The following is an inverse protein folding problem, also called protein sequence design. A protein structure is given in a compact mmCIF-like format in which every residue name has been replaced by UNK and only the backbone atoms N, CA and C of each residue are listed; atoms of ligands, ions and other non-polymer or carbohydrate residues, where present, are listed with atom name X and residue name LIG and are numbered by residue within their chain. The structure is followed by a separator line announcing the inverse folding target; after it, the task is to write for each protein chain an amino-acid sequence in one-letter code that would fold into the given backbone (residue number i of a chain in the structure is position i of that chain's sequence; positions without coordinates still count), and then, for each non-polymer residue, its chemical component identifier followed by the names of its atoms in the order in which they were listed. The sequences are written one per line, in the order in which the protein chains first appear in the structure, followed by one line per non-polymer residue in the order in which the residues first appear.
data_IF_058467453010
#
_entry.id   IF_058467453010
#
_cell.length_a   1.000
_cell.length_b   1.000
_cell.length_c   1.000
_cell.angle_alpha   90.00
_cell.angle_beta   90.00
_cell.angle_gamma   90.00
#
_symmetry.space_group_name_H-M   'P 1'
#
loop_
_entity.id
_entity.type
_entity.pdbx_description
1 polymer ?
#
# COMPACT_ATOMS: atom_id res chain seq x y z
N UNK A 1 73.87 -21.25 16.22
CA UNK A 1 73.49 -21.47 14.89
C UNK A 1 72.77 -22.92 14.39
N UNK A 2 71.26 -22.94 14.82
CA UNK A 2 70.81 -23.69 14.00
C UNK A 2 69.00 -23.60 13.64
N UNK A 3 68.70 -23.99 12.79
CA UNK A 3 67.19 -23.39 12.23
C UNK A 3 66.26 -24.37 12.71
N UNK A 4 64.74 -23.51 13.31
CA UNK A 4 63.81 -24.89 13.41
C UNK A 4 63.02 -24.26 12.22
N UNK A 5 62.80 -25.47 11.88
CA UNK A 5 61.59 -26.13 11.25
C UNK A 5 59.89 -26.54 11.55
N UNK A 6 59.31 -25.87 10.69
CA UNK A 6 57.81 -25.84 10.83
C UNK A 6 57.04 -27.13 10.62
N UNK A 7 55.71 -27.79 10.99
CA UNK A 7 55.30 -28.73 10.60
C UNK A 7 54.91 -29.60 11.82
N UNK A 8 53.14 -29.20 12.04
CA UNK A 8 52.62 -30.24 12.80
C UNK A 8 52.49 -31.42 13.74
N UNK A 9 51.40 -30.91 14.60
CA UNK A 9 50.70 -32.19 15.19
C UNK A 9 50.06 -31.88 16.56
N UNK A 10 48.98 -31.10 16.96
CA UNK A 10 48.21 -31.06 17.41
C UNK A 10 46.68 -31.76 17.19
N UNK A 11 46.10 -32.43 17.57
CA UNK A 11 45.16 -33.29 17.61
C UNK A 11 43.75 -32.79 17.93
N UNK A 12 42.84 -33.01 17.17
CA UNK A 12 41.59 -31.96 17.75
C UNK A 12 40.72 -33.59 18.69
N UNK A 13 40.24 -33.18 19.91
CA UNK A 13 39.69 -34.25 21.00
C UNK A 13 38.65 -33.38 21.53
N UNK A 14 37.82 -34.00 21.28
CA UNK A 14 36.44 -34.11 21.77
C UNK A 14 35.89 -33.45 23.55
N UNK A 15 34.92 -32.91 23.59
CA UNK A 15 33.19 -33.40 23.52
C UNK A 15 32.66 -32.34 24.36
N UNK A 16 31.28 -32.06 23.78
CA UNK A 16 30.36 -31.44 24.27
C UNK A 16 29.07 -31.70 23.47
N UNK A 17 28.00 -31.99 23.92
CA UNK A 17 26.72 -32.36 23.83
C UNK A 17 26.01 -31.42 23.03
N UNK A 18 25.30 -31.41 21.78
CA UNK A 18 24.41 -30.56 21.25
C UNK A 18 23.17 -31.32 20.94
N UNK A 19 21.99 -30.79 21.29
CA UNK A 19 20.58 -31.20 21.00
C UNK A 19 20.47 -31.75 19.87
N UNK A 20 19.86 -32.60 19.16
CA UNK A 20 19.77 -32.95 17.47
C UNK A 20 18.73 -31.60 16.98
N UNK A 21 19.14 -30.74 16.55
CA UNK A 21 18.64 -30.12 15.63
C UNK A 21 17.64 -30.44 14.70
N UNK A 22 16.84 -30.65 13.96
CA UNK A 22 15.79 -31.18 13.13
C UNK A 22 16.06 -30.15 12.25
N UNK A 23 17.14 -30.57 10.97
CA UNK A 23 17.22 -29.61 10.27
C UNK A 23 17.06 -30.40 9.19
N UNK A 24 15.55 -31.11 8.88
CA UNK A 24 15.24 -31.41 7.75
C UNK A 24 15.19 -30.38 7.16
N UNK A 25 15.75 -30.56 5.61
CA UNK A 25 15.65 -29.41 4.06
C UNK A 25 15.12 -28.36 3.89
N UNK A 26 15.85 -27.55 3.57
CA UNK A 26 15.78 -26.64 2.54
C UNK A 26 16.55 -25.83 1.89
N UNK A 27 16.80 -26.60 0.69
CA UNK A 27 17.96 -26.09 0.02
C UNK A 27 17.95 -24.73 -0.23
N UNK A 28 19.12 -23.44 -0.38
CA UNK A 28 18.86 -22.39 -0.51
C UNK A 28 19.59 -22.47 -1.80
N UNK A 29 18.24 -21.62 -3.25
CA UNK A 29 19.45 -22.02 -4.63
C UNK A 29 19.27 -20.01 -4.96
N UNK A 30 20.53 -20.38 -5.01
CA UNK A 30 20.96 -18.95 -5.79
C UNK A 30 20.54 -19.36 -7.42
N UNK A 31 20.00 -17.83 -7.95
CA UNK A 31 19.14 -18.10 -8.64
C UNK A 31 20.11 -17.11 -9.85
N UNK A 32 20.70 -17.75 -10.99
CA UNK A 32 21.07 -17.48 -12.47
C UNK A 32 20.02 -18.07 -12.99
N UNK A 33 19.17 -16.92 -14.00
CA UNK A 33 18.19 -17.41 -14.85
C UNK A 33 18.85 -16.82 -16.13
N UNK A 34 19.43 -18.23 -17.09
CA UNK A 34 19.79 -18.02 -19.03
C UNK A 34 19.03 -18.74 -19.27
N UNK A 35 17.94 -18.32 -19.73
CA UNK A 35 17.43 -18.75 -21.43
C UNK A 35 17.33 -20.63 -21.96
N UNK A 36 15.70 -20.65 -21.06
CA UNK A 36 14.83 -22.07 -22.07
C UNK A 36 13.88 -21.38 -22.74
N UNK A 37 13.92 -22.26 -23.69
CA UNK A 37 12.39 -22.16 -24.49
C UNK A 37 11.13 -22.54 -23.95
N UNK A 38 9.96 -22.46 -24.59
CA UNK A 38 8.75 -22.99 -23.87
C UNK A 38 8.61 -24.33 -23.46
N UNK A 39 8.70 -25.39 -22.37
CA UNK A 39 8.76 -26.31 -21.97
C UNK A 39 7.35 -26.33 -20.70
N UNK A 40 6.18 -26.73 -21.35
CA UNK A 40 5.28 -26.81 -20.53
C UNK A 40 5.36 -28.05 -19.53
N UNK A 41 6.27 -28.41 -18.90
CA UNK A 41 6.94 -29.71 -18.17
C UNK A 41 5.66 -29.97 -17.14
N UNK A 42 5.47 -31.00 -16.69
CA UNK A 42 4.79 -31.23 -15.57
C UNK A 42 5.14 -30.84 -14.81
N UNK A 43 3.61 -30.00 -14.02
CA UNK A 43 2.99 -28.94 -13.00
C UNK A 43 3.78 -29.08 -11.97
N UNK A 44 4.83 -28.43 -11.32
CA UNK A 44 4.96 -28.32 -10.17
C UNK A 44 3.50 -27.46 -9.73
N UNK A 45 2.36 -28.37 -8.96
CA UNK A 45 1.22 -27.43 -8.47
C UNK A 45 1.60 -26.65 -7.47
N UNK A 46 1.32 -25.36 -7.62
CA UNK A 46 1.67 -24.21 -6.69
C UNK A 46 0.98 -23.78 -5.72
N UNK A 47 -0.09 -24.87 -5.49
CA UNK A 47 -1.31 -25.05 -4.23
C UNK A 47 -2.47 -24.44 -4.96
N UNK A 48 -3.47 -24.09 -4.05
CA UNK A 48 -4.61 -23.19 -4.33
C UNK A 48 -4.30 -21.56 -4.72
N UNK A 49 -4.89 -20.98 -5.44
CA UNK A 49 -5.38 -19.40 -5.67
C UNK A 49 -5.59 -19.13 -4.77
N UNK A 50 -5.17 -17.53 -4.31
CA UNK A 50 -5.25 -17.18 -3.36
C UNK A 50 -6.52 -15.49 -3.69
N UNK A 51 -7.18 -14.98 -3.22
CA UNK A 51 -8.31 -14.23 -3.31
C UNK A 51 -7.11 -12.47 -3.44
N UNK A 52 -7.22 -11.68 -4.07
CA UNK A 52 -6.73 -10.04 -3.86
C UNK A 52 -6.98 -9.63 -2.82
N UNK A 53 -6.62 -8.45 -2.10
CA UNK A 53 -6.57 -8.04 -0.63
C UNK A 53 -7.48 -6.74 -1.19
N UNK A 54 -8.23 -6.30 -0.91
CA UNK A 54 -8.60 -4.39 -1.11
C UNK A 54 -9.02 -3.45 -0.25
N UNK A 55 -8.73 -2.41 0.03
CA UNK A 55 -8.75 -1.28 0.88
C UNK A 55 -10.09 -1.49 1.60
N UNK A 56 -10.12 -1.45 2.84
CA UNK A 56 -11.75 -0.99 3.64
C UNK A 56 -12.11 0.17 3.88
N UNK A 57 -12.80 0.89 2.96
CA UNK A 57 -13.11 2.39 3.51
C UNK A 57 -13.26 2.70 4.73
N UNK A 58 -14.11 2.12 5.32
CA UNK A 58 -14.67 1.72 6.59
C UNK A 58 -13.02 2.22 7.95
N UNK A 59 -12.33 1.21 7.62
CA UNK A 59 -11.15 1.19 8.28
C UNK A 59 -10.29 2.75 7.72
N UNK A 60 -10.25 2.67 6.43
CA UNK A 60 -9.53 3.87 6.04
C UNK A 60 -9.83 5.34 6.63
N UNK A 61 -11.06 5.64 6.73
CA UNK A 61 -11.86 6.75 7.09
C UNK A 61 -11.79 6.96 8.79
N UNK A 62 -11.73 5.64 9.37
CA UNK A 62 -12.09 5.80 11.14
C UNK A 62 -10.47 6.25 11.34
N UNK A 63 -9.70 5.50 10.86
CA UNK A 63 -8.33 6.18 10.66
C UNK A 63 -7.59 7.56 10.72
N UNK A 64 -8.48 8.18 9.73
CA UNK A 64 -8.37 9.53 8.88
C UNK A 64 -6.97 9.21 8.27
N UNK A 65 -6.83 8.24 7.29
CA UNK A 65 -6.13 8.27 5.82
C UNK A 65 -6.48 7.86 4.97
N UNK A 66 -7.49 7.73 5.11
CA UNK A 66 -8.47 7.98 3.62
C UNK A 66 -8.00 8.38 2.67
N UNK A 67 -7.84 10.12 2.61
CA UNK A 67 -7.75 11.21 1.34
C UNK A 67 -6.01 10.90 0.99
N UNK A 68 -5.53 10.47 2.32
CA UNK A 68 -3.64 10.41 1.85
C UNK A 68 -3.36 9.08 1.32
N UNK A 69 -4.22 7.71 1.15
CA UNK A 69 -4.23 6.48 0.36
C UNK A 69 -4.48 6.53 -0.77
N UNK A 70 -5.66 7.68 -0.83
CA UNK A 70 -6.70 7.83 -2.13
C UNK A 70 -5.52 8.39 -3.32
N UNK A 71 -4.87 9.65 -2.17
CA UNK A 71 -3.72 10.49 -3.15
C UNK A 71 -2.28 9.38 -3.77
N UNK A 72 -2.31 8.53 -2.71
CA UNK A 72 -1.17 7.12 -3.20
C UNK A 72 -1.35 6.62 -4.27
N UNK A 73 -3.16 5.87 -3.95
CA UNK A 73 -3.51 5.01 -5.06
C UNK A 73 -3.77 5.98 -6.56
N UNK A 74 -3.63 7.30 -6.40
CA UNK A 74 -4.27 8.26 -7.55
C UNK A 74 -2.73 8.27 -8.64
N UNK A 75 -1.69 8.59 -7.72
CA UNK A 75 -0.34 8.96 -8.03
C UNK A 75 0.82 8.02 -8.78
N UNK A 76 0.19 6.77 -7.85
CA UNK A 76 0.69 5.65 -8.87
C UNK A 76 -0.03 4.43 -9.95
N UNK A 77 -1.43 5.11 -10.19
CA UNK A 77 -1.96 4.85 -11.57
C UNK A 77 -3.09 3.88 -11.12
N UNK A 78 -2.73 3.53 -9.81
CA UNK A 78 -3.99 2.40 -9.14
C UNK A 78 -5.51 2.66 -8.85
N UNK A 79 -5.91 3.82 -9.79
CA UNK A 79 -7.38 4.18 -9.29
C UNK A 79 -8.18 2.80 -9.57
N UNK A 80 -8.17 2.68 -11.53
CA UNK A 80 -9.31 2.19 -11.66
C UNK A 80 -8.82 0.27 -10.94
N UNK A 81 -7.33 0.16 -10.95
CA UNK A 81 -7.15 -0.93 -10.50
C UNK A 81 -8.10 -1.57 -8.61
N UNK A 82 -7.75 -0.56 -8.04
CA UNK A 82 -8.64 -0.11 -6.50
C UNK A 82 -9.92 -0.63 -6.83
N UNK A 83 -10.69 -0.05 -7.85
CA UNK A 83 -12.01 0.11 -8.29
C UNK A 83 -12.58 -1.32 -8.45
N UNK A 84 -11.45 -2.26 -8.89
CA UNK A 84 -11.61 -3.72 -9.21
C UNK A 84 -12.17 -4.81 -8.16
N UNK A 85 -12.63 -4.34 -7.19
CA UNK A 85 -13.35 -4.92 -6.08
C UNK A 85 -14.98 -5.93 -6.22
N UNK A 86 -13.91 -6.98 -7.28
CA UNK A 86 -14.79 -7.95 -7.58
C UNK A 86 -14.86 -9.36 -7.86
N UNK A 87 -15.93 -10.21 -7.65
CA UNK A 87 -15.73 -11.85 -7.84
C UNK A 87 -14.67 -12.24 -8.67
N UNK A 88 -13.14 -12.80 -8.06
CA UNK A 88 -12.26 -13.19 -8.75
C UNK A 88 -12.61 -14.87 -9.42
N UNK A 89 -11.47 -15.81 -10.44
CA UNK A 89 -12.22 -17.09 -10.42
C UNK A 89 -10.98 -17.69 -9.81
N UNK A 90 -11.09 -19.09 -9.81
CA UNK A 90 -10.00 -19.99 -9.45
C UNK A 90 -9.50 -20.88 -10.30
N UNK A 91 -10.01 -21.08 -11.48
CA UNK A 91 -9.21 -22.04 -12.25
C UNK A 91 -8.35 -20.89 -13.27
N UNK A 92 -9.22 -19.75 -13.77
CA UNK A 92 -8.63 -18.28 -14.25
C UNK A 92 -7.24 -17.88 -13.59
N UNK A 93 -7.25 -18.00 -12.50
CA UNK A 93 -6.10 -17.47 -11.57
C UNK A 93 -5.55 -18.13 -11.75
N UNK A 94 -5.17 -19.41 -11.40
CA UNK A 94 -4.22 -20.46 -10.79
C UNK A 94 -3.46 -21.26 -12.42
N UNK A 95 -4.41 -20.76 -13.33
CA UNK A 95 -3.66 -21.58 -14.96
C UNK A 95 -2.78 -20.13 -15.46
N UNK A 96 -3.63 -19.10 -15.18
CA UNK A 96 -2.92 -17.36 -15.58
C UNK A 96 -1.72 -17.42 -15.32
N UNK A 97 -1.59 -17.72 -13.89
CA UNK A 97 -0.17 -17.54 -12.72
C UNK A 97 0.44 -18.42 -13.76
N UNK A 98 0.59 -19.81 -13.26
CA UNK A 98 0.95 -20.74 -13.25
C UNK A 98 1.53 -21.24 -15.01
N UNK A 99 1.26 -20.86 -15.87
CA UNK A 99 1.63 -20.45 -16.87
C UNK A 99 2.29 -19.25 -17.35
N UNK A 100 2.40 -18.41 -16.78
CA UNK A 100 3.19 -16.50 -16.98
C UNK A 100 3.88 -16.57 -17.50
N UNK A 101 5.03 -15.89 -18.41
CA UNK A 101 5.98 -16.12 -18.63
C UNK A 101 6.36 -14.33 -19.28
N UNK A 102 7.48 -13.78 -18.62
CA UNK A 102 7.49 -12.78 -19.26
C UNK A 102 9.48 -12.86 -19.87
N UNK A 103 9.17 -12.51 -21.38
CA UNK A 103 10.12 -11.95 -22.14
C UNK A 103 10.54 -10.29 -22.35
N UNK A 104 11.80 -9.85 -21.70
CA UNK A 104 12.25 -8.98 -21.05
C UNK A 104 13.30 -8.84 -22.83
N UNK A 105 12.76 -8.97 -23.85
CA UNK A 105 13.95 -8.77 -25.25
C UNK A 105 14.16 -7.04 -25.09
N UNK A 106 15.17 -6.27 -25.18
CA UNK A 106 15.49 -5.20 -24.85
C UNK A 106 14.53 -4.29 -26.18
N UNK A 107 13.76 -4.72 -27.47
CA UNK A 107 13.17 -3.80 -28.09
C UNK A 107 11.39 -4.10 -27.93
N UNK A 108 11.49 -5.10 -28.09
CA UNK A 108 9.90 -6.10 -27.84
C UNK A 108 9.63 -6.95 -26.52
N UNK A 109 9.40 -6.29 -25.22
CA UNK A 109 9.00 -7.32 -24.31
C UNK A 109 7.83 -7.40 -24.69
N UNK A 110 7.62 -9.11 -23.98
CA UNK A 110 6.48 -9.33 -24.33
C UNK A 110 5.78 -10.72 -23.26
N UNK A 111 4.88 -10.70 -22.73
CA UNK A 111 4.26 -11.60 -22.09
C UNK A 111 3.63 -12.69 -22.06
N UNK A 112 3.84 -14.08 -21.71
CA UNK A 112 2.93 -15.20 -22.66
C UNK A 112 2.05 -15.54 -21.71
N UNK A 113 1.03 -16.32 -21.27
CA UNK A 113 0.09 -17.05 -20.35
C UNK A 113 -1.14 -18.01 -21.13
N UNK A 114 -1.93 -18.58 -20.29
CA UNK A 114 -3.07 -19.25 -20.65
C UNK A 114 -4.17 -18.56 -20.28
N UNK A 115 -5.44 -18.43 -20.69
CA UNK A 115 -6.87 -18.20 -20.34
C UNK A 115 -7.34 -19.28 -20.44
N UNK A 116 -7.60 -20.42 -19.35
CA UNK A 116 -8.27 -21.50 -19.64
C UNK A 116 -7.47 -22.43 -20.10
N UNK A 117 -7.79 -23.20 -21.36
CA UNK A 117 -7.17 -24.20 -22.13
C UNK A 117 -6.46 -23.08 -23.61
N UNK A 118 -6.49 -22.05 -23.52
CA UNK A 118 -5.79 -20.71 -25.08
C UNK A 118 -4.43 -20.54 -24.47
N UNK A 119 -3.41 -20.61 -25.22
CA UNK A 119 -2.29 -19.65 -24.98
C UNK A 119 -2.87 -18.38 -25.20
N UNK A 120 -2.06 -17.28 -25.13
CA UNK A 120 -1.80 -16.40 -25.03
C UNK A 120 -0.67 -15.39 -24.99
N UNK A 121 0.05 -14.52 -26.21
CA UNK A 121 1.19 -14.09 -25.93
C UNK A 121 0.75 -12.68 -26.64
N UNK A 122 1.15 -11.61 -25.43
CA UNK A 122 1.01 -9.84 -26.08
C UNK A 122 2.24 -9.10 -25.81
N UNK A 123 2.25 -8.18 -26.55
CA UNK A 123 3.26 -7.08 -26.51
C UNK A 123 3.42 -6.76 -24.70
N UNK A 124 4.27 -6.21 -24.08
CA UNK A 124 4.03 -5.51 -22.79
C UNK A 124 3.21 -4.05 -22.86
N UNK A 125 3.23 -3.57 -23.86
CA UNK A 125 2.32 -2.08 -23.68
C UNK A 125 0.90 -2.76 -23.48
N UNK A 126 0.58 -3.70 -24.55
CA UNK A 126 -0.78 -4.45 -24.62
C UNK A 126 -1.28 -4.68 -23.06
N UNK A 127 -0.35 -5.59 -22.39
CA UNK A 127 -0.20 -5.82 -21.18
C UNK A 127 -0.66 -5.27 -20.35
N UNK A 128 -0.09 -3.71 -20.15
CA UNK A 128 -0.29 -2.46 -19.60
C UNK A 128 -1.26 -1.98 -20.03
N UNK A 129 -1.62 -1.75 -20.75
CA UNK A 129 -2.70 -1.03 -21.59
C UNK A 129 -3.97 -2.11 -20.50
N UNK A 130 -4.11 -3.44 -20.84
CA UNK A 130 -5.37 -4.51 -19.55
C UNK A 130 -5.22 -4.07 -18.51
N UNK A 131 -4.13 -3.64 -18.00
CA UNK A 131 -4.19 -3.69 -16.42
C UNK A 131 -4.42 -2.59 -16.15
N UNK A 132 -4.51 -0.98 -16.81
CA UNK A 132 -4.98 0.15 -17.39
C UNK A 132 -3.15 0.85 -16.41
N UNK A 133 -2.27 0.18 -16.57
CA UNK A 133 -0.93 1.12 -16.08
C UNK A 133 -0.40 1.66 -16.95
N UNK A 134 0.33 2.76 -16.85
CA UNK A 134 1.19 3.35 -18.21
C UNK A 134 2.21 2.60 -18.33
N UNK A 135 2.43 2.46 -19.21
CA UNK A 135 4.11 1.49 -19.97
C UNK A 135 5.43 2.92 -19.81
N UNK A 136 5.23 3.22 -18.84
CA UNK A 136 6.67 4.47 -18.90
C UNK A 136 7.67 3.81 -17.71
N UNK A 137 8.62 4.41 -17.99
CA UNK A 137 9.96 3.51 -17.25
C UNK A 137 10.96 2.80 -18.14
N UNK A 138 11.78 2.54 -17.29
CA UNK A 138 12.75 1.50 -17.65
C UNK A 138 12.31 -0.30 -17.40
N UNK A 139 12.29 -0.55 -18.73
CA UNK A 139 11.54 -2.24 -18.19
C UNK A 139 12.69 -3.04 -17.71
N UNK A 140 14.24 -2.71 -17.73
CA UNK A 140 15.37 -3.42 -17.34
C UNK A 140 14.94 -4.00 -15.66
N UNK A 141 15.80 -5.40 -15.56
CA UNK A 141 15.67 -5.17 -14.08
C UNK A 141 16.35 -5.01 -12.84
N UNK A 142 15.65 -4.14 -11.77
CA UNK A 142 15.78 -3.08 -10.71
C UNK A 142 17.26 -3.91 -10.39
N UNK A 143 18.48 -2.57 -10.00
CA UNK A 143 19.64 -3.18 -9.99
C UNK A 143 19.67 -3.82 -8.18
N UNK A 144 20.73 -4.75 -7.99
CA UNK A 144 20.49 -5.10 -6.29
C UNK A 144 20.79 -4.40 -5.38
N UNK A 145 20.93 -3.02 -5.83
CA UNK A 145 21.46 -2.40 -4.82
C UNK A 145 21.20 -0.64 -5.72
N UNK A 146 19.42 -0.50 -5.45
CA UNK A 146 19.17 0.64 -6.19
C UNK A 146 19.16 2.00 -5.12
N UNK A 147 20.03 2.82 -5.44
CA UNK A 147 20.21 4.18 -4.70
C UNK A 147 19.38 4.91 -3.97
N UNK A 148 18.12 5.39 -4.90
CA UNK A 148 16.70 6.39 -5.10
C UNK A 148 16.54 5.55 -4.23
N UNK A 149 15.67 3.90 -4.37
CA UNK A 149 14.81 3.12 -3.55
C UNK A 149 15.34 3.41 -2.13
N UNK A 150 16.63 2.74 -2.22
CA UNK A 150 17.39 2.92 -0.51
C UNK A 150 16.95 4.00 0.34
N UNK A 151 17.51 5.16 -0.25
CA UNK A 151 17.35 6.82 0.32
C UNK A 151 16.30 6.89 0.43
N UNK A 152 14.53 6.21 -0.57
CA UNK A 152 13.63 6.74 0.06
C UNK A 152 12.83 5.54 0.92
N UNK A 153 13.34 4.26 1.00
CA UNK A 153 13.11 3.71 2.07
C UNK A 153 14.04 4.10 3.34
N UNK A 154 14.70 4.74 3.71
CA UNK A 154 15.28 5.44 4.89
C UNK A 154 14.25 6.89 5.21
N UNK A 155 13.81 7.37 4.47
CA UNK A 155 13.19 8.56 4.21
C UNK A 155 11.62 8.21 4.59
N UNK A 156 11.23 7.40 4.72
CA UNK A 156 9.78 6.67 5.14
C UNK A 156 10.00 5.98 6.46
N UNK A 157 10.82 5.42 6.92
CA UNK A 157 11.70 4.46 8.19
C UNK A 157 12.54 5.49 9.72
N UNK A 158 12.59 6.76 9.45
CA UNK A 158 13.27 6.96 10.44
C UNK A 158 14.87 6.30 10.40
N UNK A 159 15.41 7.25 8.86
CA UNK A 159 16.80 6.62 8.69
C UNK A 159 17.13 5.34 8.82
N UNK A 160 16.24 4.13 8.78
CA UNK A 160 16.21 2.92 9.10
C UNK A 160 17.60 2.43 7.77
N UNK A 161 19.01 2.29 8.36
CA UNK A 161 20.04 2.01 7.36
C UNK A 161 19.73 -0.23 7.18
N UNK A 162 19.10 -0.14 7.57
CA UNK A 162 18.40 -1.68 6.94
C UNK A 162 18.57 -1.97 5.43
N UNK A 163 19.39 -3.11 4.74
CA UNK A 163 19.72 -3.41 2.89
C UNK A 163 17.95 -3.69 2.93
N UNK A 164 17.35 -3.64 1.45
CA UNK A 164 15.77 -3.37 1.59
C UNK A 164 15.43 -4.99 1.24
N UNK A 165 16.51 -6.34 1.45
CA UNK A 165 16.17 -7.38 1.53
C UNK A 165 15.61 -7.49 3.44
N UNK A 166 16.35 -6.67 3.93
CA UNK A 166 15.86 -7.03 5.29
C UNK A 166 14.94 -5.52 5.88
N UNK A 167 14.67 -4.56 5.13
CA UNK A 167 13.30 -3.89 5.51
C UNK A 167 12.07 -4.45 5.50
N UNK A 168 11.06 -4.14 6.51
CA UNK A 168 10.14 -4.78 6.83
C UNK A 168 8.45 -3.75 6.57
N UNK A 169 8.05 -3.51 5.83
CA UNK A 169 6.48 -2.83 5.78
C UNK A 169 5.89 -2.16 7.06
N UNK A 170 6.31 -2.88 8.34
CA UNK A 170 5.82 -2.56 9.51
C UNK A 170 6.64 -1.55 10.36
N UNK A 171 7.95 -1.08 9.76
CA UNK A 171 8.82 -0.25 9.95
C UNK A 171 8.59 1.02 9.29
N UNK A 172 7.39 1.00 8.33
CA UNK A 172 6.89 2.88 7.56
C UNK A 172 6.33 3.43 8.65
N UNK A 173 6.94 4.66 9.00
CA UNK A 173 6.13 5.12 9.96
C UNK A 173 4.74 6.07 9.52
N UNK A 174 4.85 6.54 8.34
CA UNK A 174 3.66 7.45 7.98
C UNK A 174 2.45 6.14 7.71
N UNK A 175 1.05 5.78 8.82
CA UNK A 175 0.13 4.92 8.02
C UNK A 175 -0.75 4.47 6.84
N UNK A 176 -0.70 5.75 6.68
CA UNK A 176 -1.27 5.96 4.99
C UNK A 176 -0.20 4.81 3.87
N UNK A 177 0.94 5.22 4.24
CA UNK A 177 2.48 4.93 3.28
C UNK A 177 2.09 3.66 3.70
N UNK A 178 2.24 3.16 4.61
CA UNK A 178 2.00 1.69 5.31
C UNK A 178 1.28 1.03 4.95
N UNK A 179 0.07 1.31 5.29
CA UNK A 179 -1.64 1.07 4.45
C UNK A 179 -1.22 0.76 3.12
N UNK A 180 -1.02 1.16 2.30
CA UNK A 180 -0.92 1.55 0.74
C UNK A 180 0.39 0.24 0.49
N UNK A 181 1.23 0.02 1.06
CA UNK A 181 2.75 -1.03 1.10
C UNK A 181 1.72 -2.62 1.24
N UNK A 182 0.83 -2.62 2.27
CA UNK A 182 0.17 -3.83 2.70
C UNK A 182 -0.44 -4.02 1.46
N UNK A 183 -1.46 -2.98 0.91
CA UNK A 183 -2.33 -2.90 -0.37
C UNK A 183 -1.79 -3.62 -1.98
N UNK A 184 -0.89 -3.30 -2.00
CA UNK A 184 -0.38 -3.75 -3.34
C UNK A 184 0.78 -4.73 -3.08
N UNK A 185 1.05 -5.19 -2.04
CA UNK A 185 1.82 -6.34 -1.62
C UNK A 185 1.15 -7.91 -2.09
N UNK A 186 -0.38 -7.66 -1.71
CA UNK A 186 -1.18 -9.26 -2.21
C UNK A 186 -2.03 -8.75 -3.60
N UNK A 187 -2.27 -7.92 -3.42
CA UNK A 187 -3.28 -7.43 -4.53
C UNK A 187 -2.29 -7.28 -6.11
N UNK A 188 -1.32 -6.24 -6.15
CA UNK A 188 -0.39 -6.06 -7.49
C UNK A 188 0.57 -7.63 -7.77
N UNK A 189 1.35 -7.49 -6.11
CA UNK A 189 2.45 -8.16 -6.24
C UNK A 189 2.19 -9.33 -6.00
N UNK A 190 1.20 -10.01 -5.48
CA UNK A 190 0.62 -11.38 -5.30
C UNK A 190 2.04 -11.74 -4.49
N UNK A 191 2.02 -11.48 -3.26
CA UNK A 191 3.06 -12.00 -2.10
C UNK A 191 2.14 -12.36 -0.91
N UNK A 192 1.91 -13.48 -0.69
CA UNK A 192 1.74 -13.97 0.65
C UNK A 192 2.31 -13.44 2.18
N UNK A 193 3.66 -12.95 1.68
CA UNK A 193 4.56 -12.38 3.14
C UNK A 193 4.58 -11.22 2.98
N UNK A 194 3.57 -10.46 3.37
CA UNK A 194 3.60 -9.11 3.91
C UNK A 194 4.77 -8.66 4.68
N UNK A 195 5.71 -9.01 5.24
CA UNK A 195 6.14 -8.62 6.30
C UNK A 195 7.44 -7.77 5.83
N UNK A 196 7.98 -8.40 4.77
CA UNK A 196 8.91 -7.75 3.69
C UNK A 196 8.84 -7.12 2.89
N UNK A 197 9.37 -5.76 2.85
CA UNK A 197 9.62 -4.85 1.73
C UNK A 197 10.08 -5.41 0.74
N UNK A 198 10.12 -4.47 -0.50
CA UNK A 198 10.75 -5.47 -1.84
C UNK A 198 10.94 -4.33 -2.60
N UNK A 199 12.18 -4.04 -3.65
CA UNK A 199 12.74 -3.49 -4.33
C UNK A 199 11.54 -2.77 -5.89
N UNK A 200 10.77 -3.84 -5.76
CA UNK A 200 9.12 -3.71 -6.19
C UNK A 200 8.16 -2.52 -5.25
N UNK A 201 7.96 -2.76 -4.26
CA UNK A 201 7.32 -1.85 -3.15
C UNK A 201 7.68 -0.47 -3.23
N UNK A 202 9.14 -0.80 -3.48
CA UNK A 202 9.57 1.08 -3.26
C UNK A 202 9.09 1.43 -4.38
N UNK A 203 9.54 0.95 -5.36
CA UNK A 203 9.23 1.42 -6.72
C UNK A 203 7.75 2.40 -7.13
N UNK A 204 7.08 1.18 -6.38
CA UNK A 204 5.37 1.87 -6.35
C UNK A 204 5.53 3.31 -5.68
N UNK A 205 6.04 3.06 -4.88
CA UNK A 205 6.24 4.10 -3.54
C UNK A 205 6.57 5.05 -4.09
N UNK A 206 8.07 5.35 -4.84
CA UNK A 206 8.98 6.10 -5.40
C UNK A 206 7.64 6.84 -6.13
N UNK A 207 6.91 5.96 -7.22
CA UNK A 207 6.25 7.18 -8.06
C UNK A 207 5.13 7.65 -6.96
N UNK A 208 4.34 6.88 -5.91
CA UNK A 208 3.77 7.56 -5.64
C UNK A 208 3.67 8.77 -4.96
N UNK A 209 4.75 8.75 -4.19
CA UNK A 209 5.21 9.78 -3.53
C UNK A 209 5.84 10.89 -4.00
N UNK A 210 7.50 10.93 -5.20
CA UNK A 210 7.61 11.53 -5.90
C UNK A 210 7.40 11.89 -7.45
N UNK A 211 6.53 11.10 -7.90
CA UNK A 211 6.16 11.03 -9.42
C UNK A 211 7.05 10.75 -10.27
N UNK A 212 8.40 9.94 -9.81
CA UNK A 212 9.12 9.79 -10.68
C UNK A 212 8.90 8.12 -11.14
N UNK A 213 8.96 8.33 -12.49
CA UNK A 213 8.30 7.06 -13.28
C UNK A 213 9.78 6.44 -13.98
N UNK A 214 11.13 6.37 -13.39
CA UNK A 214 11.81 5.97 -13.78
C UNK A 214 12.04 4.15 -13.81
N UNK A 215 10.77 3.32 -13.21
CA UNK A 215 10.96 2.06 -12.93
C UNK A 215 9.50 1.69 -13.75
N UNK A 216 9.57 0.52 -14.86
CA UNK A 216 8.33 0.36 -15.73
C UNK A 216 7.55 -0.48 -14.65
N UNK A 217 6.20 0.14 -13.62
CA UNK A 217 5.71 -0.60 -13.48
C UNK A 217 5.07 -2.06 -13.73
N UNK A 218 4.27 -1.56 -15.24
CA UNK A 218 4.09 -2.96 -15.59
C UNK A 218 4.89 -4.73 -15.97
N UNK A 219 6.40 -3.81 -16.31
CA UNK A 219 7.70 -4.95 -16.58
C UNK A 219 7.82 -5.84 -15.15
N UNK A 220 7.23 -4.37 -13.71
CA UNK A 220 7.57 -4.97 -12.37
C UNK A 220 6.28 -6.10 -11.95
N UNK A 221 5.38 -6.23 -12.57
CA UNK A 221 4.29 -7.17 -12.02
C UNK A 221 4.05 -8.31 -12.87
N UNK A 222 4.72 -8.26 -14.29
CA UNK A 222 4.93 -9.42 -15.29
C UNK A 222 6.37 -9.94 -14.59
N UNK A 223 7.22 -9.50 -14.18
CA UNK A 223 8.25 -9.89 -13.31
C UNK A 223 7.71 -10.45 -12.62
N UNK A 224 7.25 -10.01 -11.52
CA UNK A 224 6.32 -10.77 -10.62
C UNK A 224 5.84 -12.14 -10.31
N UNK A 225 4.69 -11.97 -11.52
CA UNK A 225 4.11 -13.37 -11.87
C UNK A 225 4.68 -14.54 -12.50
N UNK A 226 5.96 -14.03 -12.98
CA UNK A 226 6.96 -14.86 -13.40
C UNK A 226 7.31 -15.84 -11.98
N UNK A 227 7.59 -15.28 -10.80
CA UNK A 227 8.33 -15.88 -9.58
C UNK A 227 7.72 -16.90 -9.35
N UNK A 228 7.64 -18.21 -8.92
CA UNK A 228 7.25 -19.22 -8.32
C UNK A 228 7.28 -18.67 -6.90
N UNK A 229 5.86 -19.16 -6.28
CA UNK A 229 5.11 -19.06 -5.03
C UNK A 229 3.93 -18.87 -4.81
N UNK A 230 3.06 -18.30 -3.69
CA UNK A 230 1.54 -18.23 -3.64
C UNK A 230 0.81 -17.84 -4.65
N UNK A 231 -0.22 -18.52 -5.27
CA UNK A 231 -0.82 -17.58 -6.62
C UNK A 231 -1.83 -16.89 -5.87
N UNK A 232 -1.82 -15.76 -6.61
CA UNK A 232 -2.36 -14.68 -6.38
C UNK A 232 -2.06 -13.75 -7.75
N UNK A 233 -3.10 -13.58 -8.09
CA UNK A 233 -3.52 -12.12 -9.52
C UNK A 233 -4.53 -12.48 -10.24
N UNK A 234 -5.29 -12.88 -9.31
CA UNK A 234 -7.11 -12.98 -9.98
C UNK A 234 -7.96 -11.44 -10.81
N UNK A 235 -7.49 -10.81 -9.92
CA UNK A 235 -7.82 -9.11 -10.44
C UNK A 235 -6.90 -9.10 -12.05
N UNK A 236 -5.48 -9.33 -12.56
CA UNK A 236 -4.59 -9.31 -13.54
C UNK A 236 -5.28 -10.12 -14.24
N UNK A 237 -5.34 -11.34 -13.67
CA UNK A 237 -5.84 -12.33 -14.76
C UNK A 237 -7.50 -12.24 -15.38
N UNK A 238 -8.43 -11.25 -14.43
CA UNK A 238 -9.68 -11.30 -15.01
C UNK A 238 -9.44 -9.57 -15.51
N UNK A 239 -8.50 -8.60 -15.54
CA UNK A 239 -8.32 -7.59 -16.20
C UNK A 239 -8.05 -8.05 -17.93
N UNK A 240 -6.99 -9.02 -18.00
CA UNK A 240 -6.46 -9.69 -18.92
C UNK A 240 -7.69 -10.03 -19.91
N UNK A 241 -8.23 -10.93 -19.02
CA UNK A 241 -9.58 -11.37 -20.10
C UNK A 241 -10.73 -10.67 -20.57
N UNK A 242 -10.93 -9.82 -19.65
CA UNK A 242 -11.76 -8.54 -20.11
C UNK A 242 -11.13 -7.72 -21.16
N UNK A 243 -9.91 -8.03 -21.28
CA UNK A 243 -9.72 -7.05 -21.86
C UNK A 243 -9.45 -7.60 -24.08
N UNK A 244 -8.98 -8.84 -23.55
CA UNK A 244 -9.85 -9.45 -24.67
C UNK A 244 -10.58 -10.29 -24.98
N UNK A 245 -11.69 -9.47 -24.55
CA UNK A 245 -13.23 -10.30 -24.54
C UNK A 245 -13.19 -11.16 -24.79
N UNK A 246 -12.96 -12.06 -23.74
CA UNK A 246 -13.03 -13.55 -23.75
C UNK A 246 -14.09 -13.64 -22.56
N UNK A 247 -14.69 -14.81 -22.75
CA UNK A 247 -15.81 -15.23 -21.48
C UNK A 247 -15.27 -15.65 -20.10
N UNK A 248 -15.43 -15.70 -19.03
CA UNK A 248 -15.64 -16.50 -18.00
C UNK A 248 -16.12 -18.07 -18.17
N UNK A 249 -15.54 -19.08 -17.72
CA UNK A 249 -15.64 -20.21 -17.59
C UNK A 249 -17.35 -20.10 -16.95
N UNK A 250 -17.92 -20.92 -17.06
CA UNK A 250 -19.40 -20.55 -16.37
C UNK A 250 -19.04 -21.76 -15.21
N UNK A 251 -18.45 -22.91 -15.29
CA UNK A 251 -18.27 -23.33 -14.31
C UNK A 251 -16.92 -23.65 -13.58
N UNK A 252 -16.32 -22.86 -13.86
CA UNK A 252 -15.08 -21.54 -12.19
C UNK A 252 -15.93 -21.39 -11.27
N UNK A 253 -14.81 -21.14 -10.16
CA UNK A 253 -15.11 -21.31 -8.81
C UNK A 253 -15.08 -19.77 -8.66
N UNK A 254 -15.83 -19.32 -7.80
CA UNK A 254 -15.87 -17.75 -7.52
C UNK A 254 -14.69 -17.93 -6.36
N UNK A 255 -14.24 -16.69 -6.12
CA UNK A 255 -12.74 -16.54 -5.52
C UNK A 255 -13.32 -14.79 -4.51
N UNK A 256 -13.92 -14.99 -3.64
CA UNK A 256 -14.51 -14.01 -2.99
C UNK A 256 -12.88 -12.94 -2.51
N UNK A 257 -13.32 -11.41 -3.02
CA UNK A 257 -12.08 -10.93 -2.72
C UNK A 257 -11.52 -10.39 -1.15
N UNK A 258 -10.54 -10.37 -0.65
CA UNK A 258 -10.49 -10.15 0.70
C UNK A 258 -10.39 -8.70 1.12
N UNK A 259 -10.43 -8.08 2.59
CA UNK A 259 -10.30 -6.70 2.79
C UNK A 259 -9.04 -6.28 3.61
N UNK A 260 -8.85 -5.54 3.57
CA UNK A 260 -7.71 -4.78 4.38
C UNK A 260 -8.28 -4.13 5.68
N UNK A 261 -9.11 -4.84 6.42
CA UNK A 261 -9.95 -4.23 7.68
C UNK A 261 -9.59 -4.41 9.06
N UNK A 262 -9.76 -3.80 9.95
CA UNK A 262 -9.80 -3.98 11.59
C UNK A 262 -9.22 -5.30 11.64
N UNK A 263 -9.20 -6.42 11.51
CA UNK A 263 -8.79 -7.70 11.84
C UNK A 263 -7.90 -8.13 10.77
N UNK A 264 -7.63 -7.40 9.72
CA UNK A 264 -6.48 -7.59 8.61
C UNK A 264 -5.51 -6.97 9.62
N UNK A 265 -5.67 -5.43 10.04
CA UNK A 265 -4.47 -4.18 10.90
C UNK A 265 -4.64 -5.20 12.23
N UNK A 266 -4.77 -5.50 12.36
CA UNK A 266 -4.35 -6.16 14.14
C UNK A 266 -3.50 -7.62 13.97
N UNK A 267 -3.55 -8.19 12.91
CA UNK A 267 -3.03 -9.47 11.86
C UNK A 267 -1.60 -9.01 11.49
N UNK A 268 -1.52 -7.69 10.82
CA UNK A 268 -0.29 -7.30 10.55
C UNK A 268 0.55 -6.05 11.64
N UNK A 269 -0.16 -5.73 12.82
CA UNK A 269 0.50 -4.98 13.98
C UNK A 269 0.69 -3.80 13.34
N UNK A 270 -0.37 -3.07 12.44
CA UNK A 270 -0.43 -1.97 12.40
C UNK A 270 -1.56 -1.11 13.84
N UNK A 271 -2.01 -1.92 13.93
CA UNK A 271 -3.03 -1.58 15.18
C UNK A 271 -2.91 -2.49 16.40
N UNK A 272 -3.12 -1.97 17.53
CA UNK A 272 -3.04 -2.80 18.49
C UNK A 272 -4.04 -3.91 18.37
N UNK A 273 -4.26 -4.98 19.06
CA UNK A 273 -4.96 -5.63 19.51
C UNK A 273 -6.66 -6.02 19.99
N UNK A 274 -6.66 -4.57 20.65
CA UNK A 274 -7.73 -3.62 21.19
C UNK A 274 -8.37 -2.65 20.72
N UNK A 275 -7.75 -2.01 19.65
CA UNK A 275 -8.12 -1.02 18.66
C UNK A 275 -10.00 -1.35 18.30
N UNK A 276 -10.51 -0.54 18.21
CA UNK A 276 -11.73 -0.81 17.30
C UNK A 276 -11.89 0.10 16.27
N UNK A 277 -12.93 0.31 15.33
CA UNK A 277 -13.39 1.17 14.68
C UNK A 277 -13.44 2.57 14.88
N UNK A 278 -13.77 2.78 16.57
CA UNK A 278 -13.84 3.40 17.13
C UNK A 278 -13.12 4.34 17.92
N UNK A 279 -12.10 3.90 18.01
CA UNK A 279 -10.50 3.62 19.05
C UNK A 279 -9.55 3.07 18.49
N UNK A 280 -9.13 3.60 17.70
CA UNK A 280 -7.59 2.99 16.80
C UNK A 280 -6.86 3.64 16.95
N UNK A 281 -5.75 2.41 17.66
CA UNK A 281 -4.22 2.99 18.41
C UNK A 281 -3.71 2.01 17.59
N UNK A 282 -2.45 3.24 16.45
CA UNK A 282 -1.51 2.61 15.71
C UNK A 282 -0.50 2.43 16.61
N UNK A 283 0.85 1.43 16.14
CA UNK A 283 1.61 0.92 16.44
C UNK A 283 2.72 1.66 15.32
N UNK A 284 3.69 2.48 15.60
CA UNK A 284 4.73 3.50 15.40
C UNK A 284 5.71 2.59 15.70
N UNK A 285 7.04 2.26 14.91
CA UNK A 285 8.00 1.79 14.87
C UNK A 285 9.10 2.53 14.37
N UNK A 286 10.15 2.97 15.89
CA UNK A 286 11.53 3.76 15.59
C UNK A 286 12.65 3.30 15.40
N UNK A 287 14.01 3.99 14.74
CA UNK A 287 15.04 2.92 14.42
C UNK A 287 15.83 2.63 15.20
N UNK A 288 15.61 3.32 16.38
CA UNK A 288 16.12 2.44 18.18
C UNK A 288 15.49 1.23 18.56
N UNK A 289 14.43 0.81 17.56
CA UNK A 289 13.08 -0.22 17.85
C UNK A 289 12.40 0.07 18.95
N UNK A 290 11.90 0.91 19.15
CA UNK A 290 10.84 1.82 20.37
C UNK A 290 10.00 1.50 19.24
N UNK A 291 8.26 1.20 20.45
CA UNK A 291 7.34 1.08 19.55
C UNK A 291 6.48 2.45 20.35
N UNK A 292 5.60 3.10 19.32
CA UNK A 292 4.94 4.10 20.30
C UNK A 292 3.38 3.51 19.94
N UNK A 293 2.63 4.10 20.09
CA UNK A 293 0.97 3.52 20.27
C UNK A 293 0.92 5.29 20.02
N UNK A 294 -0.36 5.65 19.38
CA UNK A 294 -0.47 6.69 18.52
C UNK A 294 -2.35 6.37 18.29
N UNK A 295 -2.65 7.33 19.30
CA UNK A 295 -4.14 7.13 18.88
C UNK A 295 -4.46 7.70 17.52
N UNK A 296 -5.13 7.31 16.54
CA UNK A 296 -6.21 7.87 15.24
C UNK A 296 -7.57 8.16 15.62
N UNK A 297 -7.85 9.55 14.53
CA UNK A 297 -6.89 9.86 13.75
C UNK A 297 -5.64 10.96 14.12
N UNK A 298 -4.67 11.27 13.01
CA UNK A 298 -3.74 12.24 13.52
C UNK A 298 -3.22 13.00 12.53
N UNK A 299 -4.23 13.85 11.80
CA UNK A 299 -3.90 14.20 10.20
C UNK A 299 -2.80 15.06 10.26
N UNK A 300 -2.90 16.58 11.72
CA UNK A 300 -1.39 16.96 12.15
C UNK A 300 0.01 15.98 11.87
N UNK A 301 -0.16 15.30 12.23
CA UNK A 301 1.35 14.55 12.82
C UNK A 301 1.68 13.25 11.45
N UNK A 302 0.35 12.86 10.91
CA UNK A 302 0.71 11.69 9.86
C UNK A 302 0.57 11.79 8.61
N UNK A 303 0.26 13.02 7.99
CA UNK A 303 -0.35 13.34 6.61
C UNK A 303 0.88 12.82 5.71
N UNK A 304 0.89 12.60 4.53
CA UNK A 304 1.95 12.42 3.42
C UNK A 304 2.58 14.02 2.80
N UNK A 305 1.57 14.78 2.73
CA UNK A 305 2.21 15.81 2.59
C UNK A 305 3.16 17.08 3.39
N UNK A 306 3.46 16.44 4.40
CA UNK A 306 4.27 16.91 5.14
C UNK A 306 5.63 16.75 4.29
N UNK A 307 6.49 17.41 4.61
CA UNK A 307 8.34 17.44 4.22
C UNK A 307 9.02 16.71 4.79
N UNK A 308 8.34 15.83 5.55
CA UNK A 308 9.48 14.70 5.70
C UNK A 308 8.34 13.27 6.06
N UNK A 309 8.83 11.87 4.92
CA UNK A 309 7.66 10.86 5.50
C UNK A 309 8.42 10.33 6.56
N UNK A 310 8.95 10.59 7.96
CA UNK A 310 9.25 10.44 8.89
C UNK A 310 8.85 11.42 9.63
N UNK A 311 8.97 10.52 11.07
CA UNK A 311 8.83 11.53 12.71
C UNK A 311 9.73 11.27 13.11
N UNK A 312 10.35 11.84 14.12
CA UNK A 312 11.26 11.61 15.07
C UNK A 312 10.56 11.61 16.46
N UNK A 313 11.39 10.66 17.17
CA UNK A 313 10.76 10.87 18.61
C UNK A 313 10.03 11.58 19.56
N UNK A 314 10.93 12.78 19.14
CA UNK A 314 10.98 14.38 19.98
C UNK A 314 9.66 14.29 19.42
N UNK A 315 9.23 14.81 17.97
CA UNK A 315 8.09 15.60 17.37
C UNK A 315 6.95 14.70 17.78
N UNK A 316 6.40 13.48 17.59
CA UNK A 316 5.77 12.62 17.84
C UNK A 316 4.95 13.20 19.86
N UNK A 317 6.28 13.05 20.57
CA UNK A 317 6.21 13.09 21.89
C UNK A 317 5.24 14.99 22.14
N UNK A 318 6.07 15.71 21.25
CA UNK A 318 5.86 17.03 21.28
C UNK A 318 4.51 17.31 20.70
N UNK A 319 3.99 16.80 20.06
CA UNK A 319 2.36 16.35 19.15
C UNK A 319 1.56 16.02 20.30
N UNK A 320 1.76 14.78 20.92
CA UNK A 320 1.06 14.19 22.10
C UNK A 320 0.52 15.17 23.03
N UNK A 321 1.58 15.69 24.06
CA UNK A 321 1.42 16.58 24.99
C UNK A 321 0.73 17.77 24.48
N UNK A 322 0.82 18.16 23.04
CA UNK A 322 -0.04 19.69 22.84
C UNK A 322 -1.44 18.96 22.99
N UNK A 323 -1.92 18.10 22.58
CA UNK A 323 -3.27 17.45 21.94
C UNK A 323 -3.59 17.09 23.48
N UNK A 324 -2.68 16.65 24.41
CA UNK A 324 -3.76 16.65 25.48
C UNK A 324 -3.96 17.84 26.45
N UNK A 325 -3.02 18.95 26.46
CA UNK A 325 -3.18 19.98 27.13
C UNK A 325 -4.90 20.37 26.47
N UNK A 326 -4.54 20.80 24.99
CA UNK A 326 -5.96 21.40 24.14
C UNK A 326 -6.98 20.15 24.98
N UNK A 327 -7.05 19.10 25.28
CA UNK A 327 -8.55 17.89 25.30
C UNK A 327 -8.77 18.39 27.12
N UNK A 328 -7.50 18.84 27.63
CA UNK A 328 -7.96 19.04 29.44
C UNK A 328 -8.45 20.56 29.47
N UNK A 329 -8.15 21.66 28.34
CA UNK A 329 -8.69 22.79 28.28
C UNK A 329 -10.12 23.19 27.85
N UNK A 330 -10.52 22.23 26.97
CA UNK A 330 -11.79 22.28 26.26
C UNK A 330 -12.65 21.40 27.41
N UNK A 331 -12.27 20.56 27.83
CA UNK A 331 -13.35 19.99 29.09
C UNK A 331 -13.81 20.99 30.20
N UNK A 332 -12.73 21.88 30.77
CA UNK A 332 -13.14 22.89 31.52
C UNK A 332 -14.33 23.85 31.64
N UNK A 333 -14.15 24.25 30.09
CA UNK A 333 -14.83 26.14 29.84
C UNK A 333 -16.57 25.86 29.29
N UNK A 334 -17.30 24.25 29.44
CA UNK A 334 -18.54 24.76 29.03
C UNK A 334 -19.37 25.31 30.13
N UNK A 335 -19.98 26.13 30.90
CA UNK A 335 -20.38 26.89 31.75
C UNK A 335 -21.61 27.15 30.21
N UNK A 336 -22.99 26.73 29.92
CA UNK A 336 -23.85 27.34 29.31
C UNK A 336 -24.59 28.48 29.88
N UNK A 337 -23.67 29.85 29.43
CA UNK A 337 -23.88 31.36 29.59
C UNK A 337 -24.98 32.03 28.70
N UNK A 338 -26.07 31.30 29.17
CA UNK A 338 -27.06 32.38 28.10
C UNK A 338 -27.30 34.05 28.38
N UNK A 339 -26.73 34.61 28.08
CA UNK A 339 -26.95 36.23 27.37
C UNK A 339 -26.62 36.43 26.32
N UNK A 340 -26.92 36.76 25.51
CA UNK A 340 -25.97 37.29 23.79
C UNK A 340 -26.85 38.58 23.63
N UNK A 341 -26.58 39.58 24.05
CA UNK A 341 -26.84 40.84 23.83
C UNK A 341 -25.73 41.62 22.92
N UNK A 342 -25.55 41.58 21.89
CA UNK A 342 -24.97 42.35 20.71
C UNK A 342 -24.97 43.40 20.92
N UNK A 343 -23.77 44.48 21.41
CA UNK A 343 -23.33 45.91 21.20
C UNK A 343 -22.64 46.24 20.22
N UNK A 344 -23.11 46.36 19.11
CA UNK A 344 -21.73 47.47 18.00
C UNK A 344 -21.59 48.30 18.59
N UNK A 345 -20.43 48.82 18.23
CA UNK A 345 -19.75 50.20 18.71
C UNK A 345 -19.10 50.68 17.22
N UNK A 346 -20.16 51.70 16.73
CA UNK A 346 -19.62 52.76 15.42
C UNK A 346 -20.54 53.37 14.90
N UNK A 347 -21.36 54.01 14.92
CA UNK A 347 -21.65 55.29 14.48
C UNK A 347 -22.12 56.24 15.17
N UNK A 348 -21.41 57.16 14.61
CA UNK A 348 -21.29 58.95 15.41
C UNK A 348 -22.45 59.26 14.92
N UNK A 349 -23.24 60.40 15.16
CA UNK A 349 -24.46 60.67 15.92
C UNK A 349 -24.45 62.06 14.29
N UNK A 350 -25.49 62.46 13.87
CA UNK A 350 -25.99 63.84 13.32
C UNK A 350 -27.35 64.00 13.40
N UNK A 351 -28.00 65.25 13.99
CA UNK A 351 -29.13 65.25 14.32
C UNK A 351 -30.23 65.67 13.18
N UNK A 352 -31.88 65.27 13.27
CA UNK A 352 -32.71 66.04 13.48
C UNK A 352 -33.49 66.20 11.56
N UNK A 353 -34.68 66.75 11.88
CA UNK A 353 -35.84 65.81 12.56
C UNK A 353 -36.86 65.13 11.97
N UNK A 354 -38.12 64.81 12.72
CA UNK A 354 -39.79 64.27 12.33
C UNK A 354 -39.95 64.77 11.62
N UNK A 355 -40.62 63.97 10.46
CA UNK A 355 -41.91 64.36 9.75
C UNK A 355 -42.36 62.98 9.21
N UNK A 356 -43.70 62.60 10.08
CA UNK A 356 -44.92 61.55 9.08
C UNK A 356 -46.07 62.66 8.94
N UNK A 357 -46.62 62.04 8.70
CA UNK A 357 -47.41 60.73 8.06
C UNK A 357 -47.97 60.43 7.03
N UNK A 358 -48.43 59.22 6.60
CA UNK A 358 -49.46 58.82 5.34
C UNK A 358 -48.90 58.55 3.57
N UNK A 359 -49.33 57.82 2.82
CA UNK A 359 -51.07 57.62 3.13
C UNK A 359 -50.62 55.94 2.14
N UNK A 360 -51.53 55.21 2.42
CA UNK A 360 -52.19 54.15 1.92
C UNK A 360 -51.96 53.84 0.60
N UNK A 361 -51.99 52.42 0.26
CA UNK A 361 -53.43 51.59 -0.70
C UNK A 361 -53.08 50.02 -1.54
N UNK A 362 -53.81 49.39 -1.17
CA UNK A 362 -54.16 47.71 -1.33
C UNK A 362 -53.48 48.03 -2.71
N UNK A 363 -53.24 46.43 -2.73
CA UNK A 363 -53.21 45.18 -4.32
C UNK A 363 -52.58 44.28 -4.28
N UNK A 364 -52.91 43.07 -3.91
CA UNK A 364 -53.46 42.09 -4.36
C UNK A 364 -52.70 40.94 -5.70
N UNK A 365 -52.79 40.25 -5.46
CA UNK A 365 -52.96 39.19 -6.04
C UNK A 365 -52.16 38.55 -8.11
N UNK A 366 -51.34 37.87 -7.85
CA UNK A 366 -51.31 36.67 -8.38
C UNK A 366 -50.10 36.00 -8.65
N UNK A 367 -49.93 35.01 -8.72
CA UNK A 367 -50.66 33.54 -9.12
C UNK A 367 -50.09 33.42 -10.98
N UNK A 368 -49.35 32.80 -11.20
CA UNK A 368 -48.94 31.92 -12.17
C UNK A 368 -47.92 30.68 -11.91
N UNK A 369 -48.54 29.63 -12.17
CA UNK A 369 -47.68 28.21 -12.27
C UNK A 369 -46.78 27.92 -12.98
N UNK A 370 -45.87 27.39 -12.83
CA UNK A 370 -45.12 25.98 -13.70
C UNK A 370 -45.12 25.89 -15.38
N UNK A 371 -43.73 25.75 -15.66
CA UNK A 371 -44.17 24.62 -16.52
C UNK A 371 -42.75 23.88 -16.64
N UNK A 372 -42.62 22.83 -17.16
CA UNK A 372 -42.55 21.49 -16.52
C UNK A 372 -40.46 21.29 -16.94
#
# INVERSE_FOLDING_TARGET
MKKFSFGELFKKGTTSTGRPSRAATRIRRSYNEDILAPSFAPEEDNGPPNASTFPCYDFLRNAGILEDFLTLVNRAGLTTYMGDEREQYYLLTKIFVESFQFNNKHYEPTVAFRIYGNPVTMPLKDFCRALDIAPVGTASRIDDNPRDLLELYRGITDDDCRTIQRGKIRNIQLPAIKYFAYYIATSILGRENTSNISSYHLAFLNIALTGQTSYHLGALIARRLTTRGPIFGGTIALRVLTYLNLPIDPNDVPLAPRRLDITAMKSHHFVTTDSTLDNMVYRMLFSDREEKEIPLPQLGLLSIDRQSWSCTKEEVDEHMKIQDFHQQHDSEDVEPSYDYTVTYPGASSSTYPEYDPSSSYYGDTTSWDRWD
#
